data_IF_167519558881
#
_entry.id   IF_167519558881
#
_cell.length_a   1.000
_cell.length_b   1.000
_cell.length_c   1.000
_cell.angle_alpha   90.00
_cell.angle_beta   90.00
_cell.angle_gamma   90.00
#
_symmetry.space_group_name_H-M   'P 1'
#
loop_
_entity.id
_entity.type
_entity.pdbx_description
1 polymer ?
#
# COMPACT_ATOMS: atom_id res chain seq x y z
N UNK A 1 31.26 4.84 2.32
CA UNK A 1 31.40 3.56 2.68
C UNK A 1 30.60 2.37 2.71
N UNK A 2 31.71 1.36 1.96
CA UNK A 2 31.00 0.04 1.67
C UNK A 2 30.50 -0.25 2.81
N UNK A 3 29.37 -1.25 2.90
CA UNK A 3 28.77 -1.61 3.99
C UNK A 3 29.19 -2.88 4.16
N UNK A 4 30.70 -3.50 4.04
CA UNK A 4 30.93 -5.00 3.75
C UNK A 4 31.36 -5.51 5.49
N UNK A 5 30.94 -6.15 5.73
CA UNK A 5 30.60 -6.51 7.18
C UNK A 5 31.65 -8.08 6.81
N UNK A 6 32.87 -8.22 7.89
CA UNK A 6 33.83 -9.42 7.81
C UNK A 6 33.24 -10.63 8.14
N UNK A 7 33.10 -11.95 7.56
CA UNK A 7 32.65 -12.98 7.80
C UNK A 7 33.83 -14.11 8.08
N UNK A 8 33.47 -15.29 8.28
CA UNK A 8 34.73 -16.02 8.54
C UNK A 8 35.12 -16.92 6.76
N UNK A 9 34.06 -16.63 6.34
CA UNK A 9 34.42 -17.13 4.69
C UNK A 9 34.55 -16.30 4.04
N UNK A 10 34.74 -15.11 4.04
CA UNK A 10 35.27 -13.31 3.43
C UNK A 10 34.48 -12.18 3.60
N UNK A 11 34.13 -11.51 2.59
CA UNK A 11 33.55 -9.82 2.95
C UNK A 11 32.08 -10.05 2.15
N UNK A 12 31.32 -9.70 2.84
CA UNK A 12 29.73 -9.67 3.05
C UNK A 12 29.09 -8.34 2.59
N UNK A 13 27.89 -7.70 2.15
CA UNK A 13 27.49 -6.80 2.10
C UNK A 13 25.64 -7.21 2.56
N UNK A 14 25.08 -6.11 3.34
CA UNK A 14 23.98 -6.22 3.54
C UNK A 14 23.36 -5.21 2.44
N UNK A 15 21.96 -6.27 1.95
CA UNK A 15 21.27 -5.29 1.02
C UNK A 15 20.01 -5.44 1.77
N UNK A 16 19.32 -4.17 1.74
CA UNK A 16 17.83 -4.34 2.32
C UNK A 16 16.77 -3.71 1.52
N UNK A 17 15.61 -4.14 1.07
CA UNK A 17 14.46 -3.31 0.51
C UNK A 17 13.59 -3.41 1.85
N UNK A 18 12.70 -2.26 1.52
CA UNK A 18 11.37 -2.06 2.08
C UNK A 18 10.53 -1.80 0.96
N UNK A 19 9.21 -2.68 1.77
CA UNK A 19 7.86 -2.31 1.43
C UNK A 19 6.68 -1.58 2.55
N UNK A 20 6.82 -0.58 2.00
CA UNK A 20 5.35 0.16 2.97
C UNK A 20 4.20 0.56 2.28
N UNK A 21 3.14 0.01 3.51
CA UNK A 21 1.81 0.74 2.58
C UNK A 21 1.66 1.32 3.79
N UNK A 22 1.18 2.63 3.15
CA UNK A 22 0.60 4.02 3.80
C UNK A 22 -0.46 4.07 3.44
N UNK A 23 -1.63 3.97 5.07
CA UNK A 23 -3.25 4.01 4.11
C UNK A 23 -3.83 5.94 4.12
N UNK A 24 -4.27 6.18 2.58
CA UNK A 24 -4.27 7.37 2.29
C UNK A 24 -5.49 7.79 2.96
N UNK A 25 -5.28 9.30 3.91
CA UNK A 25 -6.75 9.55 4.90
C UNK A 25 -7.57 10.43 3.37
N UNK A 26 -9.19 9.38 3.39
CA UNK A 26 -9.93 10.02 2.76
C UNK A 26 -11.27 9.77 3.54
N UNK A 27 -12.27 10.67 2.76
CA UNK A 27 -13.60 10.75 3.59
C UNK A 27 -13.83 9.02 3.16
N UNK A 28 -13.58 8.80 2.13
CA UNK A 28 -14.54 7.35 1.74
C UNK A 28 -13.25 6.62 1.06
N UNK A 29 -13.67 5.47 0.80
CA UNK A 29 -12.56 3.94 0.50
C UNK A 29 -12.51 4.65 -1.04
N UNK A 30 -11.10 3.42 -1.53
CA UNK A 30 -10.69 3.96 -2.56
C UNK A 30 -11.74 3.61 -3.76
N UNK A 31 -12.50 2.98 -3.78
CA UNK A 31 -13.25 2.25 -4.45
C UNK A 31 -14.94 2.08 -4.26
N UNK A 32 -15.10 2.94 -3.38
CA UNK A 32 -16.57 2.38 -2.37
C UNK A 32 -16.68 3.67 -2.02
N UNK A 33 -17.90 4.07 -2.20
CA UNK A 33 -18.38 5.55 -1.38
C UNK A 33 -18.69 4.98 0.59
N UNK A 34 -18.48 3.78 1.00
CA UNK A 34 -18.22 3.70 2.47
C UNK A 34 -17.31 4.54 3.02
N UNK A 35 -17.11 5.26 4.09
CA UNK A 35 -16.06 5.51 4.82
C UNK A 35 -15.04 4.76 5.57
N UNK A 36 -13.74 5.57 5.28
CA UNK A 36 -12.58 5.30 5.53
C UNK A 36 -12.02 5.55 6.58
N UNK A 37 -12.97 6.10 7.61
CA UNK A 37 -12.51 6.78 9.38
C UNK A 37 -12.47 5.29 9.98
N UNK A 38 -11.02 5.20 10.37
CA UNK A 38 -10.74 4.34 11.70
C UNK A 38 -11.50 4.06 12.70
N UNK A 39 -11.79 2.55 12.94
CA UNK A 39 -12.73 2.12 14.00
C UNK A 39 -14.31 2.23 13.48
N UNK A 40 -15.08 2.05 14.73
CA UNK A 40 -16.51 1.74 14.56
C UNK A 40 -16.70 0.70 14.93
N UNK A 41 -18.02 0.11 14.68
CA UNK A 41 -18.94 -1.32 15.00
C UNK A 41 -18.30 -1.87 13.75
N UNK A 42 -18.40 -3.62 13.95
CA UNK A 42 -18.09 -4.61 12.72
C UNK A 42 -18.64 -4.52 11.84
N UNK A 43 -18.19 -4.21 11.00
CA UNK A 43 -18.74 -4.06 9.53
C UNK A 43 -20.08 -3.10 9.22
N UNK A 44 -19.75 -1.82 10.26
CA UNK A 44 -20.63 -0.96 9.70
C UNK A 44 -20.42 0.06 9.03
N UNK A 45 -19.17 0.10 8.73
CA UNK A 45 -18.62 1.25 7.22
C UNK A 45 -18.38 0.35 6.07
N UNK A 46 -19.55 -0.78 5.69
CA UNK A 46 -19.08 -1.48 4.73
C UNK A 46 -20.62 -1.27 3.47
N UNK A 47 -20.70 -0.73 1.94
CA UNK A 47 -21.00 -1.29 0.94
C UNK A 47 -20.92 -2.62 0.43
N UNK A 48 -21.82 -2.64 -0.54
CA UNK A 48 -21.83 -3.66 -1.60
C UNK A 48 -20.84 -3.95 -2.03
N UNK A 49 -20.04 -3.03 -2.37
CA UNK A 49 -18.71 -2.83 -3.56
C UNK A 49 -17.85 -3.79 -2.64
N UNK A 50 -17.17 -3.42 -1.20
CA UNK A 50 -16.63 -3.46 -0.18
C UNK A 50 -17.05 -5.00 -0.03
N UNK A 51 -18.24 -5.67 0.31
CA UNK A 51 -18.80 -6.84 0.39
C UNK A 51 -18.51 -7.99 -0.61
N UNK A 52 -17.92 -7.48 -1.69
CA UNK A 52 -17.93 -8.36 -2.71
C UNK A 52 -18.92 -8.96 -3.47
N UNK A 53 -20.13 -8.33 -3.48
CA UNK A 53 -21.33 -8.44 -4.24
C UNK A 53 -21.74 -8.59 -5.05
N UNK A 54 -22.16 -9.94 -5.62
CA UNK A 54 -22.42 -9.72 -6.86
C UNK A 54 -22.92 -8.74 -8.36
N UNK A 55 -22.57 -8.49 -9.12
CA UNK A 55 -22.74 -7.08 -9.86
C UNK A 55 -22.24 -6.04 -9.41
N UNK A 56 -21.63 -5.66 -8.24
CA UNK A 56 -21.19 -4.16 -8.13
C UNK A 56 -19.56 -4.15 -8.93
N UNK A 57 -19.21 -2.60 -9.07
CA UNK A 57 -18.39 -2.41 -9.92
C UNK A 57 -17.70 -0.96 -9.05
N UNK A 58 -16.49 -1.22 -9.14
CA UNK A 58 -15.22 -0.01 -8.06
C UNK A 58 -15.58 1.36 -9.06
N UNK A 59 -15.65 2.44 -8.12
CA UNK A 59 -15.40 3.64 -8.84
C UNK A 59 -14.62 4.64 -8.03
N UNK A 60 -13.08 4.69 -8.66
CA UNK A 60 -12.00 5.11 -7.96
C UNK A 60 -12.24 6.63 -7.47
N UNK A 61 -11.55 6.96 -6.46
CA UNK A 61 -11.51 7.74 -5.37
C UNK A 61 -11.02 8.24 -5.66
N UNK A 62 -10.60 10.16 -6.32
CA UNK A 62 -9.83 11.12 -7.12
C UNK A 62 -9.35 11.93 -5.73
N UNK A 63 -9.76 11.43 -5.20
CA UNK A 63 -8.98 12.43 -3.35
C UNK A 63 -7.50 11.02 -3.17
N UNK A 64 -7.95 10.27 -3.72
CA UNK A 64 -6.93 9.23 -3.60
C UNK A 64 -6.12 9.29 -4.52
N UNK A 65 -6.25 9.38 -5.45
CA UNK A 65 -5.61 9.59 -6.45
C UNK A 65 -4.42 10.83 -6.87
N UNK A 66 -5.06 11.96 -6.13
CA UNK A 66 -4.48 13.09 -6.00
C UNK A 66 -3.42 12.95 -4.98
N UNK A 67 -3.65 12.51 -3.75
CA UNK A 67 -2.58 12.16 -2.63
C UNK A 67 -1.49 11.44 -3.25
N UNK A 68 -1.70 10.07 -3.84
CA UNK A 68 -0.89 9.33 -4.47
C UNK A 68 -0.15 10.76 -5.22
N UNK A 69 -0.67 11.33 -6.27
CA UNK A 69 0.57 12.07 -6.99
C UNK A 69 1.07 13.11 -6.37
N UNK A 70 0.48 13.58 -4.99
CA UNK A 70 1.38 14.62 -4.42
C UNK A 70 2.62 13.66 -3.65
N UNK A 71 2.06 12.55 -3.16
CA UNK A 71 3.29 11.66 -2.82
C UNK A 71 4.27 11.32 -3.63
N UNK A 72 3.75 11.28 -4.74
CA UNK A 72 5.56 10.64 -5.77
C UNK A 72 5.90 12.11 -6.00
N UNK A 73 5.59 13.69 -6.07
CA UNK A 73 6.40 15.00 -6.19
C UNK A 73 6.62 15.07 -4.70
N UNK A 74 6.69 14.54 -4.15
CA UNK A 74 7.40 14.77 -2.36
C UNK A 74 8.37 13.78 -2.22
N UNK A 75 8.48 12.72 -3.04
CA UNK A 75 9.31 11.85 -3.09
C UNK A 75 10.32 11.96 -4.04
N UNK A 76 10.28 13.25 -5.08
CA UNK A 76 10.90 13.76 -6.33
C UNK A 76 11.12 12.40 -7.68
N UNK A 77 9.82 11.47 -7.59
CA UNK A 77 9.65 10.28 -8.59
C UNK A 77 8.96 11.22 -9.20
N UNK A 78 9.47 10.41 -10.57
CA UNK A 78 8.18 10.71 -11.93
C UNK A 78 6.73 9.97 -12.03
N UNK A 79 5.96 11.34 -12.16
CA UNK A 79 4.41 10.57 -12.76
C UNK A 79 4.17 10.26 -13.75
N UNK A 80 3.47 9.04 -13.37
CA UNK A 80 3.07 8.43 -14.93
C UNK A 80 1.68 8.86 -14.99
N UNK A 81 1.94 9.76 -16.77
CA UNK A 81 0.70 10.37 -17.24
C UNK A 81 -0.51 8.87 -17.28
N UNK A 82 -0.52 7.83 -17.30
CA UNK A 82 -1.04 6.90 -17.66
C UNK A 82 -0.94 5.62 -16.36
N UNK A 83 -1.91 5.21 -16.19
CA UNK A 83 -1.93 4.21 -15.18
C UNK A 83 -2.79 2.74 -15.01
N UNK A 84 -2.46 2.32 -14.79
CA UNK A 84 -3.60 0.89 -14.69
C UNK A 84 -3.78 0.25 -13.63
N UNK A 85 -5.17 -0.13 -13.12
CA UNK A 85 -5.86 -0.99 -11.90
C UNK A 85 -5.31 -2.20 -12.43
N UNK A 86 -5.18 -3.36 -11.67
CA UNK A 86 -4.85 -4.57 -11.91
C UNK A 86 -5.23 -5.53 -10.93
N UNK A 87 -5.88 -6.88 -10.88
CA UNK A 87 -6.26 -7.65 -10.43
C UNK A 87 -5.05 -8.74 -9.85
N UNK A 88 -5.00 -8.62 -8.12
CA UNK A 88 -3.94 -9.87 -7.58
C UNK A 88 -4.97 -10.69 -7.02
N UNK A 89 -4.88 -11.45 -7.54
CA UNK A 89 -5.87 -12.89 -7.24
C UNK A 89 -4.93 -13.63 -6.20
N UNK A 90 -6.06 -13.93 -5.06
CA UNK A 90 -5.69 -14.88 -4.50
C UNK A 90 -7.30 -14.88 -3.12
N UNK A 91 -7.12 -16.25 -2.69
CA UNK A 91 -8.43 -16.60 -1.73
C UNK A 91 -7.71 -16.03 -0.54
N UNK A 92 -8.68 -15.26 0.63
CA UNK A 92 -8.05 -15.43 1.94
C UNK A 92 -9.70 -14.51 2.35
N UNK A 93 -9.91 -15.34 4.18
CA UNK A 93 -11.48 -14.75 4.39
C UNK A 93 -11.68 -12.72 4.33
N UNK A 94 -11.16 -12.22 4.50
CA UNK A 94 -11.04 -10.60 4.69
C UNK A 94 -10.56 -10.39 3.47
N UNK A 95 -10.66 -11.03 2.17
CA UNK A 95 -10.70 -10.69 0.73
C UNK A 95 -11.84 -10.80 -0.09
N UNK A 96 -13.36 -10.46 0.16
CA UNK A 96 -14.45 -10.80 -0.13
C UNK A 96 -14.00 -11.02 -1.56
N UNK A 97 -13.96 -10.34 -2.84
CA UNK A 97 -13.68 -10.30 -3.88
C UNK A 97 -12.90 -11.56 -5.15
N UNK A 98 -11.55 -12.17 -3.99
CA UNK A 98 -10.87 -13.37 -4.29
C UNK A 98 -9.95 -12.45 -5.24
N UNK A 99 -9.53 -11.47 -5.09
CA UNK A 99 -8.55 -10.74 -6.06
C UNK A 99 -8.59 -9.13 -5.20
N UNK A 100 -7.35 -8.31 -5.17
CA UNK A 100 -6.93 -7.12 -4.55
C UNK A 100 -7.13 -6.25 -5.70
N UNK A 101 -7.47 -5.06 -6.03
CA UNK A 101 -7.68 -3.96 -6.72
C UNK A 101 -6.15 -3.59 -6.31
N UNK A 102 -4.75 -3.52 -7.18
CA UNK A 102 -3.66 -2.59 -7.17
C UNK A 102 -3.50 -2.62 -8.38
N UNK A 103 -2.07 -1.88 -8.60
CA UNK A 103 -1.11 -1.69 -9.75
C UNK A 103 -0.19 -2.59 -10.27
N UNK A 104 -0.05 -3.11 -11.18
CA UNK A 104 1.30 -4.12 -11.57
C UNK A 104 2.61 -3.69 -12.65
N UNK A 105 1.96 -3.00 -13.93
CA UNK A 105 2.98 -3.18 -14.82
C UNK A 105 2.70 -1.46 -14.88
N UNK A 106 1.70 -0.70 -14.94
CA UNK A 106 1.69 0.47 -14.91
C UNK A 106 1.49 1.19 -13.35
N UNK A 107 2.15 1.52 -12.57
CA UNK A 107 1.99 2.37 -11.41
C UNK A 107 1.57 3.64 -11.56
N UNK A 108 1.22 4.39 -10.68
CA UNK A 108 0.69 5.74 -11.00
C UNK A 108 2.15 6.90 -10.26
N UNK A 109 2.96 6.26 -9.73
CA UNK A 109 4.53 6.56 -9.63
C UNK A 109 5.62 5.91 -9.76
N UNK A 110 6.32 6.36 -10.76
CA UNK A 110 7.87 5.48 -11.14
C UNK A 110 8.47 5.95 -10.59
N UNK A 111 9.53 5.59 -10.43
CA UNK A 111 11.29 5.75 -9.88
C UNK A 111 11.37 7.65 -9.12
N UNK A 112 11.66 7.24 -8.37
CA UNK A 112 11.85 8.54 -7.20
C UNK A 112 12.84 8.47 -6.09
N UNK A 113 13.47 9.51 -5.48
CA UNK A 113 14.37 9.13 -4.10
C UNK A 113 13.90 9.95 -3.20
N UNK A 114 14.58 9.40 -1.58
CA UNK A 114 14.84 10.49 -0.47
C UNK A 114 16.18 10.48 -0.08
N UNK A 115 16.43 11.39 0.45
CA UNK A 115 17.76 11.71 1.43
C UNK A 115 17.55 10.83 3.15
N UNK A 116 18.42 10.45 3.13
CA UNK A 116 18.23 10.20 5.38
C UNK A 116 19.63 10.45 5.64
N UNK A 117 19.69 11.36 6.67
CA UNK A 117 20.58 11.92 7.18
C UNK A 117 21.13 10.46 8.27
N UNK A 118 22.62 10.24 8.27
CA UNK A 118 23.43 9.21 9.19
C UNK A 118 23.93 9.64 10.55
N UNK A 119 24.23 8.71 10.92
CA UNK A 119 24.51 9.33 12.68
C UNK A 119 25.90 9.93 12.52
N UNK A 120 26.84 9.60 11.30
CA UNK A 120 28.44 10.17 11.52
C UNK A 120 28.02 11.44 10.72
N UNK A 121 27.04 12.18 10.41
CA UNK A 121 26.42 13.43 9.54
C UNK A 121 26.62 13.16 7.83
N UNK A 122 26.83 12.34 7.76
CA UNK A 122 26.98 11.65 6.28
C UNK A 122 25.29 12.01 5.64
N UNK A 123 24.61 11.95 4.64
CA UNK A 123 23.66 12.24 3.94
C UNK A 123 23.72 10.70 3.21
N UNK A 124 22.70 9.83 3.02
CA UNK A 124 22.46 8.91 2.34
C UNK A 124 21.30 8.88 1.41
N UNK A 125 21.06 8.86 -0.24
CA UNK A 125 20.29 8.91 -0.93
C UNK A 125 19.73 7.25 -1.12
N UNK A 126 18.85 6.87 -0.94
CA UNK A 126 17.73 6.22 -1.34
C UNK A 126 16.69 5.83 -2.30
N UNK A 127 16.69 5.13 -3.18
CA UNK A 127 16.05 5.22 -4.30
C UNK A 127 14.75 4.12 -3.94
N UNK A 128 13.53 5.14 -4.59
CA UNK A 128 12.20 4.62 -4.58
C UNK A 128 11.89 3.78 -6.03
N UNK A 129 11.29 2.74 -5.97
CA UNK A 129 11.42 1.80 -6.95
C UNK A 129 9.68 2.53 -7.61
N UNK A 130 9.29 2.45 -7.02
CA UNK A 130 7.78 2.83 -7.62
C UNK A 130 6.23 3.49 -6.18
N UNK A 131 5.62 4.04 -6.02
CA UNK A 131 4.27 4.03 -5.05
C UNK A 131 3.22 3.83 -6.19
N UNK A 132 2.05 2.98 -5.90
CA UNK A 132 0.69 2.67 -6.59
C UNK A 132 -0.38 2.29 -5.58
N UNK A 133 -1.62 2.65 -6.27
CA UNK A 133 -2.52 2.54 -5.43
C UNK A 133 -2.98 1.16 -5.24
N UNK A 134 -3.72 1.08 -4.12
CA UNK A 134 -4.24 -0.44 -3.62
C UNK A 134 -5.31 -0.64 -2.77
N UNK A 135 -6.06 -1.64 -3.00
CA UNK A 135 -7.20 -1.08 -2.02
C UNK A 135 -6.70 -2.27 -0.97
N UNK A 136 -6.50 -2.24 0.61
CA UNK A 136 -7.10 -2.70 1.59
C UNK A 136 -8.01 -3.94 2.06
N UNK A 137 -7.02 -4.86 2.48
CA UNK A 137 -8.00 -5.90 2.61
C UNK A 137 -9.05 -6.02 4.24
N UNK A 138 -9.72 -6.72 4.80
CA UNK A 138 -10.43 -7.03 5.83
C UNK A 138 -9.78 -7.01 7.08
N UNK A 139 -10.06 -7.44 8.59
CA UNK A 139 -9.37 -8.06 9.31
C UNK A 139 -10.22 -8.78 10.15
N UNK A 140 -9.66 -9.99 10.53
CA UNK A 140 -9.70 -11.41 10.84
C UNK A 140 -9.66 -11.08 12.13
N UNK A 141 -10.64 -11.15 12.88
CA UNK A 141 -10.00 -11.51 14.75
C UNK A 141 -10.81 -13.10 15.02
N UNK A 142 -9.53 -13.69 15.76
CA UNK A 142 -9.54 -14.74 15.96
C UNK A 142 -9.85 -15.41 17.47
N UNK A 143 -10.30 -14.59 18.28
CA UNK A 143 -10.57 -14.82 19.68
C UNK A 143 -11.82 -14.57 20.39
N UNK A 144 -12.84 -14.28 19.31
CA UNK A 144 -13.73 -13.94 19.74
C UNK A 144 -14.80 -14.87 20.01
N UNK A 145 -13.92 -15.97 20.87
CA UNK A 145 -14.89 -16.73 21.12
C UNK A 145 -16.18 -16.72 22.34
N UNK A 146 -17.61 -16.80 22.20
CA UNK A 146 -18.57 -16.52 22.98
C UNK A 146 -18.17 -16.80 24.62
N UNK A 147 -17.36 -18.08 24.67
CA UNK A 147 -17.06 -18.49 25.96
C UNK A 147 -15.75 -18.97 26.57
N UNK A 148 -14.97 -18.49 25.04
CA UNK A 148 -13.25 -18.87 25.68
C UNK A 148 -12.62 -17.50 25.33
N UNK A 149 -11.96 -16.66 26.42
CA UNK A 149 -11.13 -15.77 26.57
C UNK A 149 -9.85 -16.53 25.92
#
# INVERSE_FOLDING_TARGET
>A
MSGIIKGETGDWEMVIGLEIHAQVLSETKLFSGASAAFGGAPNAQVSPVDAGMPGMLPVINTVCVEKAVRTGLGLNAAINLESVFERKNYFYPDLPQGYQISQYEKPIVGNGEIEIDLPDGSVRKIGIERLHLEQDAGKSLHDQHPQKS
#
